data_IF_022458041542
#
_entry.id   IF_022458041542
#
_cell.length_a   1.000
_cell.length_b   1.000
_cell.length_c   1.000
_cell.angle_alpha   90.00
_cell.angle_beta   90.00
_cell.angle_gamma   90.00
#
_symmetry.space_group_name_H-M   'P 1'
#
loop_
_entity.id
_entity.type
_entity.pdbx_description
1 polymer ?
#
# COMPACT_ATOMS: atom_id res chain seq x y z
N UNK A 1 12.12 -7.40 12.84
CA UNK A 1 11.70 -6.40 13.19
C UNK A 1 10.51 -6.08 13.70
N UNK A 2 10.76 -5.26 15.15
CA UNK A 2 9.45 -5.01 15.93
C UNK A 2 9.31 -3.97 15.93
N UNK A 3 8.19 -3.17 15.61
CA UNK A 3 8.05 -1.94 15.49
C UNK A 3 6.73 -1.44 16.35
N UNK A 4 6.52 0.09 16.75
CA UNK A 4 5.48 0.99 16.89
C UNK A 4 5.49 1.93 16.27
N UNK A 5 4.02 2.34 15.89
CA UNK A 5 3.72 3.44 14.55
C UNK A 5 2.76 4.29 15.26
N UNK A 6 2.57 5.16 16.01
CA UNK A 6 2.01 5.98 16.74
C UNK A 6 1.42 6.98 15.82
N UNK A 7 0.36 7.26 15.16
CA UNK A 7 -0.45 7.68 14.16
C UNK A 7 -1.01 9.03 14.71
N UNK A 8 -0.46 10.42 15.46
CA UNK A 8 -1.72 11.61 15.86
C UNK A 8 -1.66 12.50 14.52
N UNK A 9 -3.60 12.32 14.31
CA UNK A 9 -4.04 13.18 13.22
C UNK A 9 -3.87 14.91 13.39
N UNK A 10 -4.60 15.63 14.82
CA UNK A 10 -4.29 16.58 15.26
C UNK A 10 -4.68 16.08 16.93
N UNK A 11 -4.79 17.17 17.77
CA UNK A 11 -5.05 17.91 19.60
C UNK A 11 -6.11 17.99 19.03
N UNK A 12 -6.72 18.30 18.45
CA UNK A 12 -8.53 18.73 18.22
C UNK A 12 -9.29 17.21 17.96
N UNK A 13 -8.92 16.26 17.51
CA UNK A 13 -9.12 15.09 16.62
C UNK A 13 -8.68 13.34 17.38
N UNK A 14 -7.92 14.12 18.77
CA UNK A 14 -7.41 12.91 19.58
C UNK A 14 -8.14 11.46 19.51
N UNK A 15 -9.96 11.41 19.23
CA UNK A 15 -10.42 10.09 19.01
C UNK A 15 -10.43 9.15 17.95
N UNK A 16 -9.39 10.05 16.57
CA UNK A 16 -9.29 9.42 15.41
C UNK A 16 -7.67 8.72 15.27
N UNK A 17 -6.90 8.81 16.40
CA UNK A 17 -5.78 8.73 16.46
C UNK A 17 -5.56 6.52 16.31
N UNK A 18 -4.44 6.69 15.64
CA UNK A 18 -4.32 5.01 15.60
C UNK A 18 -2.57 4.80 16.24
N UNK A 19 -2.74 3.71 17.01
CA UNK A 19 -1.10 2.96 17.22
C UNK A 19 -1.77 1.64 16.92
N UNK A 20 -0.03 1.29 16.19
CA UNK A 20 0.43 0.18 15.63
C UNK A 20 1.41 -0.73 16.15
N UNK A 21 1.08 -2.11 16.52
CA UNK A 21 2.50 -2.43 17.26
C UNK A 21 2.59 -3.67 16.20
N UNK A 22 3.64 -4.49 15.91
CA UNK A 22 3.61 -5.24 15.31
C UNK A 22 5.13 -5.85 15.00
N UNK A 23 5.38 -6.95 14.09
CA UNK A 23 6.29 -8.13 14.14
C UNK A 23 6.29 -8.44 12.67
N UNK A 24 7.72 -8.24 11.86
CA UNK A 24 7.90 -8.81 10.27
C UNK A 24 9.22 -9.37 10.87
N UNK A 25 9.11 -10.42 10.12
CA UNK A 25 10.12 -11.62 9.75
C UNK A 25 10.38 -11.24 8.21
N UNK A 26 11.52 -11.38 7.91
CA UNK A 26 12.17 -11.42 6.65
C UNK A 26 12.89 -12.49 6.58
N UNK A 27 12.83 -13.07 5.23
CA UNK A 27 14.35 -14.31 4.70
C UNK A 27 14.78 -14.22 3.59
N UNK A 28 15.85 -13.75 3.53
CA UNK A 28 16.10 -13.23 1.84
C UNK A 28 17.85 -14.22 1.25
N UNK A 29 17.12 -14.31 0.61
CA UNK A 29 18.08 -15.85 -0.11
C UNK A 29 18.21 -17.01 -0.21
N UNK A 30 16.97 -17.62 0.13
CA UNK A 30 16.33 -18.80 -0.20
C UNK A 30 17.16 -19.79 -0.71
N UNK A 31 17.49 -21.25 -0.53
CA UNK A 31 18.44 -21.70 -1.16
C UNK A 31 19.53 -21.07 -1.99
N UNK A 32 20.08 -20.09 -1.29
CA UNK A 32 21.70 -19.78 -2.46
C UNK A 32 20.82 -18.58 -3.56
N UNK A 33 19.27 -19.07 -3.49
CA UNK A 33 18.67 -18.01 -4.66
C UNK A 33 18.41 -16.40 -4.03
N UNK A 34 18.25 -15.19 -4.50
CA UNK A 34 18.06 -14.42 -4.51
C UNK A 34 16.16 -14.05 -4.26
N UNK A 35 15.90 -15.24 -3.71
CA UNK A 35 14.60 -15.44 -3.36
C UNK A 35 13.95 -14.41 -2.21
N UNK A 36 13.15 -13.71 -1.94
CA UNK A 36 13.00 -13.57 -0.60
C UNK A 36 11.19 -14.00 -0.28
N UNK A 37 11.52 -13.94 1.19
CA UNK A 37 9.89 -14.26 1.88
C UNK A 37 9.85 -13.49 2.92
N UNK A 38 8.92 -12.56 3.11
CA UNK A 38 7.87 -11.77 4.00
C UNK A 38 7.25 -11.58 5.11
N UNK A 39 7.29 -12.25 6.26
CA UNK A 39 5.52 -12.28 7.38
C UNK A 39 5.57 -11.12 8.27
N UNK A 40 4.30 -10.41 7.93
CA UNK A 40 4.56 -9.01 8.66
C UNK A 40 3.06 -9.23 9.52
N UNK A 41 2.89 -9.29 11.12
CA UNK A 41 2.04 -9.14 11.71
C UNK A 41 1.79 -7.81 12.68
N UNK A 42 0.72 -7.06 12.09
CA UNK A 42 0.50 -6.12 12.47
C UNK A 42 -0.92 -5.74 13.97
N UNK A 43 -0.84 -5.74 14.88
CA UNK A 43 -2.01 -4.75 15.57
C UNK A 43 -2.45 -3.75 15.53
N UNK A 44 -3.64 -3.29 15.39
CA UNK A 44 -4.20 -1.93 15.45
C UNK A 44 -5.59 -1.40 16.14
N UNK A 45 -5.12 -0.62 16.98
CA UNK A 45 -5.93 0.06 18.44
C UNK A 45 -5.85 1.61 17.63
N UNK A 46 -7.55 1.84 17.71
CA UNK A 46 -8.05 2.98 17.77
C UNK A 46 -8.59 3.61 19.04
N UNK A 47 -8.11 4.59 18.99
CA UNK A 47 -8.60 5.70 20.23
C UNK A 47 -10.50 6.00 20.32
N UNK A 48 -10.77 5.71 19.49
CA UNK A 48 -12.20 5.70 19.17
C UNK A 48 -12.57 4.74 18.58
N UNK A 49 -13.55 3.57 18.82
CA UNK A 49 -14.04 2.13 18.51
C UNK A 49 -14.97 3.05 17.13
N UNK A 50 -15.28 4.01 17.06
CA UNK A 50 -16.78 4.60 16.55
C UNK A 50 -16.28 5.50 15.36
N UNK A 51 -14.77 5.53 15.51
CA UNK A 51 -13.95 6.36 14.46
C UNK A 51 -14.65 7.21 13.69
N UNK A 52 -15.20 8.39 14.38
CA UNK A 52 -15.83 9.71 14.26
C UNK A 52 -17.51 9.17 13.50
N UNK A 53 -17.83 8.22 13.31
CA UNK A 53 -19.65 8.05 13.22
C UNK A 53 -20.05 8.24 14.29
N UNK A 54 -19.97 9.00 15.75
CA UNK A 54 -20.62 9.14 16.65
C UNK A 54 -22.18 10.02 15.93
N UNK A 55 -21.78 10.74 14.93
CA UNK A 55 -22.78 11.96 14.58
C UNK A 55 -23.74 11.04 13.45
N UNK A 56 -23.55 10.06 13.45
CA UNK A 56 -24.33 9.56 12.42
C UNK A 56 -25.33 8.30 13.56
N UNK A 57 -24.83 7.87 14.27
CA UNK A 57 -25.55 7.53 15.21
C UNK A 57 -25.99 8.53 16.23
N UNK A 58 -26.04 9.27 16.26
CA UNK A 58 -26.78 10.36 17.34
C UNK A 58 -28.08 11.06 16.20
N UNK A 59 -27.78 10.96 14.68
CA UNK A 59 -29.26 11.47 14.18
C UNK A 59 -29.99 10.00 13.65
N UNK A 60 -29.71 9.08 14.36
CA UNK A 60 -30.20 7.87 13.84
C UNK A 60 -30.19 7.40 12.32
N UNK A 61 -29.07 7.71 12.12
CA UNK A 61 -28.33 7.60 10.47
C UNK A 61 -27.73 5.90 10.47
N UNK A 62 -27.41 5.27 11.59
CA UNK A 62 -26.94 3.94 12.40
C UNK A 62 -27.12 3.43 13.20
N UNK A 63 -27.29 2.70 13.66
CA UNK A 63 -27.47 1.65 14.72
C UNK A 63 -26.24 1.73 15.30
N UNK A 64 -26.19 1.29 16.42
CA UNK A 64 -24.83 0.75 17.50
C UNK A 64 -24.07 -0.77 16.74
N UNK A 65 -25.03 -1.19 16.62
CA UNK A 65 -24.82 -2.45 15.58
C UNK A 65 -24.06 -2.74 14.15
N UNK A 66 -24.89 -1.82 13.44
CA UNK A 66 -24.26 -1.02 12.65
C UNK A 66 -23.00 -0.12 12.05
N UNK A 67 -22.33 0.48 13.95
CA UNK A 67 -21.17 1.08 13.52
C UNK A 67 -20.08 0.02 14.26
N UNK A 68 -20.72 -0.93 15.10
CA UNK A 68 -19.09 -1.93 14.85
C UNK A 68 -18.40 -2.89 13.96
N UNK A 69 -19.82 -2.85 13.07
CA UNK A 69 -19.83 -3.73 11.32
C UNK A 69 -18.33 -2.57 10.40
N UNK A 70 -18.38 -1.37 11.14
CA UNK A 70 -17.28 -0.47 10.76
C UNK A 70 -15.99 -0.24 11.17
N UNK A 71 -15.86 -1.08 12.39
CA UNK A 71 -14.63 -1.11 13.32
C UNK A 71 -13.73 -1.39 12.59
N UNK A 72 -12.10 -0.65 12.57
CA UNK A 72 -11.14 -0.83 11.76
C UNK A 72 -9.95 -1.54 12.97
N UNK A 73 -10.04 -1.27 13.96
CA UNK A 73 -9.43 -2.11 15.15
C UNK A 73 -9.12 -3.90 15.03
N UNK A 74 -8.06 -4.53 15.69
CA UNK A 74 -7.65 -5.95 15.07
C UNK A 74 -6.47 -6.02 14.23
N UNK A 75 -6.27 -7.05 13.70
CA UNK A 75 -4.94 -7.58 13.18
C UNK A 75 -4.87 -7.51 11.89
N UNK A 76 -3.31 -7.82 11.47
CA UNK A 76 -2.91 -7.31 10.11
C UNK A 76 -2.13 -8.69 10.12
N UNK A 77 -2.54 -9.47 8.75
CA UNK A 77 -1.17 -10.30 8.58
C UNK A 77 -1.19 -10.39 6.75
N UNK A 78 0.11 -10.30 6.84
CA UNK A 78 0.93 -9.80 5.43
C UNK A 78 1.58 -10.69 4.88
N UNK A 79 1.79 -11.72 3.93
CA UNK A 79 2.68 -12.61 3.50
C UNK A 79 3.15 -12.34 1.88
N UNK A 80 4.80 -12.07 1.52
CA UNK A 80 4.51 -11.38 0.41
C UNK A 80 6.29 -12.35 0.02
N UNK A 81 6.49 -12.64 -1.28
CA UNK A 81 7.58 -14.00 -1.95
C UNK A 81 7.70 -12.04 -2.78
N UNK A 82 8.77 -12.34 -3.19
CA UNK A 82 9.47 -11.78 -4.34
C UNK A 82 10.79 -12.44 -4.78
N UNK A 83 11.32 -12.12 -6.32
CA UNK A 83 12.23 -13.27 -6.81
C UNK A 83 12.40 -12.30 -7.75
N UNK A 84 13.94 -11.72 -7.33
CA UNK A 84 14.52 -10.88 -8.13
C UNK A 84 15.30 -11.46 -9.70
N UNK A 85 14.93 -11.43 -10.81
CA UNK A 85 15.36 -11.91 -12.18
C UNK A 85 16.72 -10.51 -12.85
N UNK A 86 18.25 -11.24 -12.27
CA UNK A 86 19.13 -10.25 -13.36
C UNK A 86 20.05 -10.51 -14.32
N UNK A 87 19.29 -9.98 -14.79
CA UNK A 87 19.86 -10.32 -16.97
C UNK A 87 21.13 -9.01 -16.92
N UNK A 88 22.15 -9.50 -17.81
CA UNK A 88 23.99 -8.55 -17.94
C UNK A 88 23.85 -8.28 -17.00
N UNK A 89 24.91 -9.25 -16.01
CA UNK A 89 25.56 -8.70 -15.31
C UNK A 89 24.55 -7.37 -14.11
N UNK A 90 23.27 -7.78 -13.91
CA UNK A 90 22.40 -7.23 -13.25
C UNK A 90 22.25 -5.44 -13.67
N UNK A 91 22.50 -5.08 -14.95
CA UNK A 91 21.92 -4.18 -15.79
C UNK A 91 20.68 -4.20 -15.81
N UNK A 92 19.95 -5.28 -16.20
CA UNK A 92 18.55 -5.35 -16.15
C UNK A 92 17.78 -6.36 -15.01
N UNK A 93 17.03 -6.06 -14.23
CA UNK A 93 16.23 -6.90 -13.32
C UNK A 93 14.64 -6.18 -13.25
N UNK A 94 14.30 -7.77 -13.16
CA UNK A 94 12.87 -8.18 -13.58
C UNK A 94 12.32 -8.81 -11.92
N UNK A 95 11.73 -7.65 -11.27
CA UNK A 95 11.47 -8.52 -9.76
C UNK A 95 9.49 -8.41 -9.73
N UNK A 96 9.22 -9.87 -10.08
CA UNK A 96 7.96 -10.29 -9.88
C UNK A 96 7.66 -10.36 -8.08
N UNK A 97 6.89 -9.82 -7.62
CA UNK A 97 6.26 -10.15 -6.20
C UNK A 97 4.91 -10.31 -6.37
N UNK A 98 5.08 -11.15 -5.30
CA UNK A 98 2.90 -11.73 -4.93
C UNK A 98 2.87 -11.67 -3.15
N UNK A 99 1.58 -10.66 -3.00
CA UNK A 99 1.44 -10.09 -1.54
C UNK A 99 0.00 -10.46 -1.47
N UNK A 100 0.19 -11.15 -0.10
CA UNK A 100 -1.36 -11.15 0.62
C UNK A 100 -1.34 -10.67 1.61
N UNK A 101 -2.70 -10.04 1.55
CA UNK A 101 -2.52 -9.38 3.31
C UNK A 101 -4.42 -10.21 3.68
N UNK A 102 -4.47 -10.24 4.96
CA UNK A 102 -5.69 -10.51 5.91
C UNK A 102 -5.34 -9.56 6.73
N UNK A 103 -6.69 -8.43 6.37
CA UNK A 103 -6.87 -7.97 7.50
C UNK A 103 -8.25 -8.21 8.59
N UNK A 104 -7.81 -8.84 9.78
CA UNK A 104 -8.67 -9.26 10.71
C UNK A 104 -9.45 -8.59 11.56
N UNK A 105 -10.07 -7.32 11.22
CA UNK A 105 -10.69 -6.04 12.06
C UNK A 105 -11.63 -6.48 12.61
N UNK A 106 -12.04 -6.65 13.40
CA UNK A 106 -13.51 -6.21 14.76
C UNK A 106 -14.92 -5.66 13.63
N UNK A 107 -14.64 -4.68 12.93
CA UNK A 107 -15.90 -4.59 12.53
C UNK A 107 -15.74 -5.36 10.74
N UNK A 108 -16.71 -6.32 10.35
CA UNK A 108 -16.38 -7.22 9.06
C UNK A 108 -17.00 -6.70 7.68
N UNK A 109 -17.22 -5.48 7.54
CA UNK A 109 -17.55 -4.94 6.61
C UNK A 109 -16.16 -3.59 6.24
N UNK A 110 -14.92 -4.01 7.20
CA UNK A 110 -13.97 -3.39 7.23
C UNK A 110 -12.50 -4.52 7.13
N UNK A 111 -13.09 -5.74 7.24
CA UNK A 111 -12.14 -6.84 7.42
C UNK A 111 -12.02 -7.02 5.68
N UNK A 112 -10.68 -7.78 5.91
CA UNK A 112 -11.02 -8.10 4.11
C UNK A 112 -9.82 -9.33 3.86
N UNK A 113 -9.70 -9.74 2.86
CA UNK A 113 -8.61 -10.64 1.95
C UNK A 113 -8.03 -10.12 0.75
N UNK A 114 -6.98 -9.44 0.97
CA UNK A 114 -6.36 -8.66 -0.32
C UNK A 114 -5.19 -9.84 -1.18
N UNK A 115 -5.36 -9.60 -2.20
CA UNK A 115 -4.12 -10.36 -2.80
C UNK A 115 -3.91 -9.10 -3.96
N UNK A 116 -2.44 -9.04 -4.08
CA UNK A 116 -1.80 -8.21 -4.91
C UNK A 116 -0.47 -8.94 -5.60
N UNK A 117 -0.33 -8.47 -7.23
CA UNK A 117 0.77 -9.10 -7.80
C UNK A 117 1.38 -7.64 -8.05
N UNK A 118 2.54 -7.76 -8.41
CA UNK A 118 3.69 -6.82 -8.50
C UNK A 118 4.90 -7.07 -9.65
N UNK A 119 4.94 -6.15 -10.73
CA UNK A 119 6.09 -6.59 -11.22
C UNK A 119 7.21 -5.33 -11.58
N UNK A 120 7.86 -5.18 -11.17
CA UNK A 120 8.74 -4.33 -10.77
C UNK A 120 10.29 -4.47 -11.76
N UNK A 121 10.24 -3.52 -12.37
CA UNK A 121 11.74 -3.53 -13.92
C UNK A 121 12.59 -2.54 -13.20
N UNK A 122 13.95 -2.43 -13.61
CA UNK A 122 15.10 -1.29 -13.21
C UNK A 122 15.78 -1.78 -14.28
N UNK A 123 16.24 -1.07 -15.17
CA UNK A 123 17.40 -0.63 -15.38
C UNK A 123 18.68 0.24 -15.50
N UNK A 124 20.15 -0.41 -15.18
CA UNK A 124 20.69 0.21 -14.52
C UNK A 124 21.98 0.69 -15.96
N UNK A 125 22.14 1.82 -16.45
CA UNK A 125 22.87 2.21 -17.69
C UNK A 125 23.87 3.51 -17.09
N UNK A 126 24.96 3.83 -18.31
CA UNK A 126 25.84 4.55 -17.93
C UNK A 126 25.46 5.92 -18.11
N UNK A 127 24.15 6.34 -18.85
CA UNK A 127 24.03 7.40 -19.13
C UNK A 127 22.35 7.52 -18.33
N UNK A 128 21.43 6.67 -18.26
CA UNK A 128 20.36 6.57 -17.92
C UNK A 128 20.11 5.57 -16.88
N UNK A 129 18.74 5.50 -15.82
CA UNK A 129 18.20 4.46 -15.35
C UNK A 129 16.62 4.22 -15.70
N UNK A 130 16.24 3.17 -15.17
CA UNK A 130 14.75 3.45 -15.31
C UNK A 130 14.03 2.40 -14.46
N UNK A 131 13.02 3.15 -13.83
CA UNK A 131 12.45 1.81 -12.54
C UNK A 131 10.70 1.99 -13.10
N UNK A 132 10.55 0.96 -13.67
CA UNK A 132 8.98 0.87 -13.59
C UNK A 132 7.98 -0.07 -12.84
N UNK A 133 7.19 0.30 -12.30
CA UNK A 133 6.08 -0.70 -11.59
C UNK A 133 4.98 -0.66 -12.13
N UNK A 134 4.45 -2.15 -12.16
CA UNK A 134 3.16 -2.55 -12.37
C UNK A 134 2.26 -3.22 -11.23
N UNK A 135 1.26 -2.60 -10.67
CA UNK A 135 0.52 -3.77 -9.61
C UNK A 135 -1.11 -3.47 -10.09
N UNK A 136 -1.21 -4.72 -9.45
CA UNK A 136 -2.73 -5.18 -9.45
C UNK A 136 -3.41 -5.68 -8.21
N UNK A 137 -4.22 -5.41 -7.56
CA UNK A 137 -4.68 -5.84 -6.19
C UNK A 137 -6.01 -5.99 -6.42
N UNK A 138 -6.59 -7.22 -6.22
CA UNK A 138 -7.73 -7.79 -5.58
C UNK A 138 -8.40 -7.57 -3.77
N UNK A 139 -8.89 -6.91 -3.48
CA UNK A 139 -9.71 -7.02 -2.15
C UNK A 139 -11.01 -7.41 -1.99
N UNK A 140 -11.31 -8.50 -1.49
CA UNK A 140 -13.17 -8.79 -1.06
C UNK A 140 -13.39 -8.51 0.55
N UNK A 141 -14.19 -7.87 1.16
CA UNK A 141 -14.04 -7.69 2.35
C UNK A 141 -15.20 -8.41 2.82
N UNK A 142 -15.14 -8.74 4.00
CA UNK A 142 -16.53 -9.95 4.80
C UNK A 142 -17.54 -9.75 4.72
N UNK A 143 -18.62 -8.38 5.13
CA UNK A 143 -19.61 -8.38 5.41
C UNK A 143 -20.27 -7.19 4.77
N UNK A 144 -21.47 -6.81 4.26
CA UNK A 144 -21.61 -5.69 3.89
C UNK A 144 -21.47 -4.26 4.49
N UNK A 145 -21.24 -3.34 3.75
CA UNK A 145 -21.52 -1.90 4.24
C UNK A 145 -22.46 -1.55 4.94
N UNK A 146 -22.77 -1.15 6.35
CA UNK A 146 -24.08 -0.85 6.69
C UNK A 146 -24.35 0.85 6.40
N UNK A 147 -23.65 1.21 5.54
CA UNK A 147 -24.27 2.30 4.97
C UNK A 147 -24.92 2.55 3.17
N UNK A 148 -24.16 1.36 2.96
CA UNK A 148 -24.21 1.08 1.37
C UNK A 148 -25.22 -0.18 0.87
N UNK A 149 -25.52 -1.06 2.23
CA UNK A 149 -26.11 -2.17 2.46
C UNK A 149 -25.53 -3.30 1.37
N UNK A 150 -24.45 -3.01 0.62
CA UNK A 150 -23.69 -4.13 -0.23
C UNK A 150 -22.20 -4.45 0.20
N UNK A 151 -21.88 -5.38 0.09
CA UNK A 151 -20.50 -6.37 0.13
C UNK A 151 -19.32 -5.35 -0.55
N UNK A 152 -18.40 -4.99 -0.10
CA UNK A 152 -17.64 -4.25 -1.13
C UNK A 152 -16.36 -5.31 -1.70
N UNK A 153 -16.03 -5.27 -2.74
CA UNK A 153 -14.96 -5.29 -3.78
C UNK A 153 -14.10 -4.21 -4.00
N UNK A 154 -12.84 -4.59 -4.37
CA UNK A 154 -12.31 -3.42 -5.08
C UNK A 154 -11.14 -4.44 -5.90
N UNK A 155 -11.29 -3.71 -7.32
CA UNK A 155 -9.70 -3.74 -8.21
C UNK A 155 -8.99 -2.38 -8.08
N UNK A 156 -8.07 -2.96 -7.47
CA UNK A 156 -6.66 -1.42 -7.79
C UNK A 156 -5.32 -2.45 -8.48
N UNK A 157 -5.59 -1.19 -10.01
CA UNK A 157 -4.53 -1.53 -10.24
C UNK A 157 -3.56 -0.23 -10.67
N UNK A 158 -2.28 0.08 -10.95
CA UNK A 158 -1.46 1.31 -11.56
C UNK A 158 -0.44 1.21 -11.44
N UNK A 159 0.55 1.84 -12.26
CA UNK A 159 1.96 1.99 -12.32
C UNK A 159 2.73 3.07 -12.28
N UNK A 160 4.12 2.99 -12.37
CA UNK A 160 4.86 4.15 -12.34
C UNK A 160 5.90 3.93 -13.23
N UNK A 161 6.81 4.80 -13.65
CA UNK A 161 7.29 4.76 -14.40
C UNK A 161 8.68 6.14 -14.09
N UNK A 162 9.67 5.92 -13.87
CA UNK A 162 10.91 6.74 -13.39
C UNK A 162 12.08 6.80 -14.35
N UNK A 163 12.50 7.95 -14.80
CA UNK A 163 13.87 8.01 -15.56
C UNK A 163 14.80 8.80 -14.62
N UNK A 164 15.65 8.47 -14.93
CA UNK A 164 17.08 9.05 -14.07
C UNK A 164 17.77 9.33 -15.50
N UNK A 165 18.13 10.55 -15.57
CA UNK A 165 18.55 10.85 -15.95
C UNK A 165 20.60 11.72 -15.96
N UNK A 166 21.27 11.28 -16.10
CA UNK A 166 22.78 11.44 -15.27
C UNK A 166 23.87 12.39 -16.45
N UNK A 167 24.38 13.25 -15.32
CA UNK A 167 25.51 14.02 -16.02
C UNK A 167 24.71 15.39 -16.91
N UNK A 168 23.77 15.88 -16.71
CA UNK A 168 22.76 16.71 -17.42
C UNK A 168 23.66 17.52 -18.09
N UNK A 169 23.39 18.44 -19.12
CA UNK A 169 24.37 18.96 -19.93
C UNK A 169 26.05 18.41 -19.77
N UNK A 170 26.55 17.42 -19.46
CA UNK A 170 27.89 17.00 -18.82
C UNK A 170 28.42 17.71 -17.87
N UNK A 171 27.77 18.09 -17.10
CA UNK A 171 27.59 18.45 -15.41
C UNK A 171 27.84 17.29 -14.78
N UNK A 172 29.12 16.97 -14.15
CA UNK A 172 29.32 15.48 -13.17
C UNK A 172 28.28 16.27 -12.00
N UNK A 173 27.56 14.81 -11.69
CA UNK A 173 26.32 15.48 -10.05
C UNK A 173 25.48 15.98 -10.28
N UNK A 174 25.28 16.34 -11.70
CA UNK A 174 24.11 16.98 -11.91
C UNK A 174 22.97 15.88 -12.56
N UNK A 175 21.79 15.75 -11.96
CA UNK A 175 20.54 14.65 -12.52
C UNK A 175 19.81 15.29 -13.24
N UNK A 176 19.01 14.74 -13.76
CA UNK A 176 17.20 14.67 -14.27
C UNK A 176 16.52 13.66 -14.05
N UNK A 177 15.12 14.08 -12.99
CA UNK A 177 14.14 12.70 -12.31
C UNK A 177 13.06 13.19 -13.23
N UNK A 178 12.72 12.21 -14.00
CA UNK A 178 10.66 12.23 -14.58
C UNK A 178 9.86 11.17 -14.36
N UNK A 179 9.15 11.39 -13.45
CA UNK A 179 8.19 10.34 -13.04
C UNK A 179 7.00 10.66 -13.82
N UNK A 180 6.02 9.09 -14.05
CA UNK A 180 4.61 9.28 -13.93
C UNK A 180 4.05 7.97 -13.41
N UNK A 181 3.09 8.48 -12.83
CA UNK A 181 2.50 7.34 -12.50
C UNK A 181 1.06 7.43 -12.29
N UNK A 182 0.26 6.32 -12.53
CA UNK A 182 -1.63 6.76 -12.34
C UNK A 182 -1.93 5.21 -11.86
N UNK A 183 -3.00 5.61 -10.63
CA UNK A 183 -3.67 4.49 -9.91
C UNK A 183 -5.04 4.54 -10.58
N UNK A 184 -5.55 3.84 -10.47
CA UNK A 184 -6.93 3.29 -10.18
C UNK A 184 -7.73 2.22 -9.02
N UNK A 185 -8.45 2.78 -8.32
CA UNK A 185 -9.51 1.79 -7.66
C UNK A 185 -10.72 1.61 -8.42
N UNK A 186 -10.94 0.62 -8.35
CA UNK A 186 -12.67 0.21 -9.48
C UNK A 186 -13.28 -0.38 -8.30
N UNK A 187 -13.99 0.08 -7.45
CA UNK A 187 -15.09 -0.79 -6.49
C UNK A 187 -16.33 -0.91 -7.09
N UNK A 188 -17.08 -1.70 -6.59
CA UNK A 188 -18.29 -1.92 -6.84
C UNK A 188 -19.62 -1.36 -5.54
N UNK A 189 -18.83 -0.32 -4.75
CA UNK A 189 -19.75 0.76 -4.29
C UNK A 189 -19.09 1.73 -4.91
N UNK A 190 -19.57 3.04 -6.01
CA UNK A 190 -18.88 3.94 -6.20
C UNK A 190 -18.02 5.20 -5.40
N UNK A 191 -18.94 5.20 -4.00
CA UNK A 191 -17.91 6.24 -3.16
C UNK A 191 -16.33 6.02 -3.11
N UNK A 192 -15.81 4.49 -3.50
CA UNK A 192 -14.60 3.91 -2.97
C UNK A 192 -13.29 3.95 -4.56
N UNK A 193 -14.58 4.47 -5.54
CA UNK A 193 -13.62 4.52 -7.17
C UNK A 193 -13.01 5.51 -6.77
N UNK A 194 -11.29 5.69 -6.99
CA UNK A 194 -10.80 6.53 -7.58
C UNK A 194 -9.62 6.33 -8.42
N UNK A 195 -9.74 7.73 -9.07
CA UNK A 195 -8.04 7.82 -10.18
C UNK A 195 -7.26 8.74 -9.68
N UNK A 196 -6.02 8.35 -9.51
CA UNK A 196 -5.26 9.27 -9.71
C UNK A 196 -4.16 9.30 -10.58
N UNK A 197 -3.38 10.39 -11.03
CA UNK A 197 -2.50 10.37 -11.77
C UNK A 197 -1.57 11.50 -11.56
N UNK A 198 -0.03 11.74 -11.53
CA UNK A 198 0.74 12.29 -11.47
C UNK A 198 1.81 12.49 -12.38
N UNK A 199 2.43 13.91 -12.73
CA UNK A 199 3.98 13.66 -13.19
C UNK A 199 4.48 14.78 -12.36
N UNK A 200 5.82 14.37 -12.24
CA UNK A 200 7.28 15.04 -11.56
C UNK A 200 8.16 15.07 -12.73
N UNK A 201 8.99 16.33 -12.24
CA UNK A 201 9.91 16.77 -13.24
C UNK A 201 11.41 17.05 -11.98
N UNK A 202 12.12 16.60 -11.62
CA UNK A 202 13.16 17.08 -10.24
C UNK A 202 14.49 16.75 -10.76
N UNK A 203 15.68 18.63 -10.25
CA UNK A 203 16.72 18.39 -11.13
C UNK A 203 17.67 18.15 -8.85
N UNK A 204 18.35 17.39 -9.14
CA UNK A 204 19.67 16.89 -8.11
C UNK A 204 21.18 17.16 -8.59
N UNK A 205 21.59 17.61 -7.45
CA UNK A 205 22.69 17.90 -7.92
C UNK A 205 23.37 17.89 -6.49
N UNK A 206 24.84 16.71 -6.68
CA UNK A 206 25.84 16.15 -5.22
C UNK A 206 26.56 17.01 -5.03
N UNK A 207 26.68 17.15 -4.08
CA UNK A 207 27.71 17.97 -3.33
C UNK A 207 29.18 17.46 -3.10
#
# INVERSE_FOLDING_TARGET
EVWADPYVVDRTRSKTDRKASGVRLQYDKILGSDFQIQFTWRSIELDDELSGLTQLVERGDLTAAQTKLLDREGDSYQFEVLYPFKFEKGKHVIAPAFNYTRLDLDGGAMANDRYQGQLTYFYTGDIFNVAANLLYAYADYDENNPIYLKKRNDNNYGGTLSVFYKNLFEVERLSLVGTVAGFKSDANIDFYETTIGFFSLSVFYRF
#
